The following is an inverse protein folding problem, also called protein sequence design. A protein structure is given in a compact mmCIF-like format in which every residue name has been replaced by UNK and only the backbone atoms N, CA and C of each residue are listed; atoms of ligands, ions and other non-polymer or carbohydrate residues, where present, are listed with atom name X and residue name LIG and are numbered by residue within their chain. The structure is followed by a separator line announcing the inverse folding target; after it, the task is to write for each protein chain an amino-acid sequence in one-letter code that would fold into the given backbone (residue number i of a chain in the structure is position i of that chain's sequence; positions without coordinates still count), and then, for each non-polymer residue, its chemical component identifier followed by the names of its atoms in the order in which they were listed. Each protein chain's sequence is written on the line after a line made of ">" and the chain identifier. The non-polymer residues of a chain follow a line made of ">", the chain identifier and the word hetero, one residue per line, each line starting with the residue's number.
data_IF_363023528264
#
_entry.id   IF_363023528264
#
_cell.length_a   1.000
_cell.length_b   1.000
_cell.length_c   1.000
_cell.angle_alpha   90.00
_cell.angle_beta   90.00
_cell.angle_gamma   90.00
#
_symmetry.space_group_name_H-M   'P 1'
#
loop_
_entity.id
_entity.type
_entity.pdbx_description
1 polymer ?
#
# COMPACT_ATOMS: atom_id res chain seq x y z
N UNK A 1 -11.94 5.46 14.73
CA UNK A 1 -12.25 6.57 14.04
C UNK A 1 -11.28 7.69 13.78
N UNK A 2 -11.60 8.73 12.95
CA UNK A 2 -10.70 9.84 12.75
C UNK A 2 -10.93 10.58 14.26
N UNK A 3 -9.76 11.20 14.98
CA UNK A 3 -10.01 11.88 16.11
C UNK A 3 -9.06 13.47 15.79
N UNK A 4 -9.16 14.44 16.66
CA UNK A 4 -8.28 15.61 16.30
C UNK A 4 -6.38 15.24 16.48
N UNK A 5 -5.76 15.61 16.17
CA UNK A 5 -4.25 14.84 16.03
C UNK A 5 -3.83 14.11 15.14
N UNK A 6 -4.94 13.36 14.48
CA UNK A 6 -4.53 12.23 13.33
C UNK A 6 -3.95 12.81 12.39
N UNK A 7 -3.12 12.30 11.49
CA UNK A 7 -2.28 12.40 10.24
C UNK A 7 -2.77 12.58 9.26
N UNK A 8 -2.97 12.96 8.09
CA UNK A 8 -3.66 13.27 6.87
C UNK A 8 -2.80 13.46 6.05
N UNK A 9 -2.60 12.69 4.69
CA UNK A 9 -1.86 13.03 3.77
C UNK A 9 -2.88 13.82 2.92
N UNK A 10 -1.42 14.71 2.00
CA UNK A 10 -1.96 15.45 0.96
C UNK A 10 -1.25 15.20 -0.21
N UNK A 11 -1.78 15.47 -1.21
CA UNK A 11 -1.28 15.57 -2.70
C UNK A 11 0.22 15.90 -2.92
N UNK A 12 0.58 17.06 -2.61
CA UNK A 12 1.91 17.68 -2.36
C UNK A 12 2.46 16.30 -1.60
N UNK A 13 2.24 15.56 -1.09
CA UNK A 13 2.93 14.51 0.14
C UNK A 13 2.93 15.56 1.87
N UNK A 14 2.60 16.82 1.73
CA UNK A 14 2.30 17.27 3.25
C UNK A 14 1.45 16.58 3.92
N UNK A 15 2.32 16.33 5.09
CA UNK A 15 1.29 15.25 6.07
C UNK A 15 1.13 16.47 7.18
N UNK A 16 -0.62 16.66 7.51
CA UNK A 16 -1.42 17.24 8.18
C UNK A 16 -1.96 16.79 9.30
N UNK A 17 -2.05 17.58 10.79
CA UNK A 17 -2.96 17.58 12.09
C UNK A 17 -4.54 17.17 11.31
N UNK A 18 -5.32 16.64 11.70
CA UNK A 18 -6.61 17.01 11.74
C UNK A 18 -6.83 18.00 13.20
N UNK A 19 -7.19 19.24 12.90
CA UNK A 19 -7.02 20.46 13.59
C UNK A 19 -8.28 20.71 14.06
N UNK A 20 -9.64 20.10 13.98
CA UNK A 20 -11.08 19.75 14.44
C UNK A 20 -11.84 18.63 13.95
N UNK A 21 -12.73 18.48 14.88
CA UNK A 21 -13.88 17.48 13.52
C UNK A 21 -15.20 17.60 14.13
N UNK A 22 -16.22 18.13 13.54
CA UNK A 22 -17.13 18.54 13.78
C UNK A 22 -18.31 17.29 12.93
N UNK A 23 -19.51 17.07 13.74
CA UNK A 23 -20.79 16.27 13.18
C UNK A 23 -21.77 16.89 13.38
N UNK A 24 -22.47 17.23 12.58
CA UNK A 24 -23.62 17.95 12.03
C UNK A 24 -24.81 17.13 11.20
N UNK A 25 -25.82 17.66 12.14
CA UNK A 25 -27.09 17.17 11.72
C UNK A 25 -28.33 17.49 11.25
N UNK A 26 -28.61 17.80 9.81
CA UNK A 26 -29.47 18.31 8.88
C UNK A 26 -31.16 17.92 9.29
N UNK A 27 -32.25 18.56 9.75
CA UNK A 27 -33.05 18.26 9.47
C UNK A 27 -34.26 17.76 8.16
N UNK A 28 -33.23 18.27 7.27
CA UNK A 28 -33.74 18.07 5.76
C UNK A 28 -32.61 17.11 5.14
N UNK A 29 -32.85 16.48 4.10
CA UNK A 29 -32.22 15.91 3.12
C UNK A 29 -30.98 16.62 1.92
N UNK A 30 -29.45 16.08 2.68
CA UNK A 30 -28.90 16.89 1.63
C UNK A 30 -28.41 16.11 0.77
N UNK A 31 -27.42 16.81 -0.43
CA UNK A 31 -26.73 15.53 -1.38
C UNK A 31 -25.90 15.25 -1.51
N UNK A 32 -25.54 14.40 -1.09
CA UNK A 32 -23.79 13.95 -1.31
C UNK A 32 -23.61 12.92 -2.13
N UNK A 33 -22.27 13.17 -3.13
CA UNK A 33 -21.56 12.19 -4.11
C UNK A 33 -20.44 11.48 -3.66
N UNK A 34 -20.47 10.11 -4.28
CA UNK A 34 -19.46 9.60 -4.46
C UNK A 34 -19.12 9.18 -5.93
N UNK A 35 -18.26 9.17 -6.28
CA UNK A 35 -17.33 8.59 -7.91
C UNK A 35 -16.62 7.22 -7.52
N UNK A 36 -16.62 6.57 -8.54
CA UNK A 36 -15.42 5.19 -8.59
C UNK A 36 -14.80 5.62 -9.79
N UNK A 37 -13.51 5.44 -9.46
CA UNK A 37 -12.72 5.29 -10.36
C UNK A 37 -11.99 4.18 -10.82
N UNK A 38 -11.63 4.06 -12.15
CA UNK A 38 -11.38 2.58 -12.50
C UNK A 38 -9.89 2.18 -12.10
N UNK A 39 -9.44 1.29 -12.01
CA UNK A 39 -7.84 1.12 -11.52
C UNK A 39 -7.62 1.48 -10.39
N UNK A 40 -7.49 2.81 -9.89
CA UNK A 40 -7.63 3.54 -8.61
C UNK A 40 -8.08 3.56 -7.95
N UNK A 41 -8.28 3.06 -6.42
CA UNK A 41 -9.14 3.08 -5.56
C UNK A 41 -9.14 4.03 -4.21
N UNK A 42 -7.77 5.60 -4.32
CA UNK A 42 -7.62 6.31 -3.35
C UNK A 42 -7.81 7.42 -4.29
N UNK A 43 -8.39 8.94 -3.83
CA UNK A 43 -8.28 9.90 -4.67
C UNK A 43 -7.98 11.13 -3.72
N UNK A 44 -8.06 11.97 -4.08
CA UNK A 44 -7.88 13.81 -3.53
C UNK A 44 -8.93 13.92 -3.04
N UNK A 45 -9.35 14.62 -2.24
CA UNK A 45 -10.33 15.67 -1.88
C UNK A 45 -10.43 16.96 -1.52
N UNK A 46 -11.28 17.91 -1.77
CA UNK A 46 -11.12 19.32 -1.37
C UNK A 46 -10.05 20.47 -1.51
N UNK A 47 -9.93 21.78 -1.46
CA UNK A 47 -9.08 22.72 -1.86
C UNK A 47 -7.38 22.29 -1.81
N UNK A 48 -7.57 21.32 -0.38
CA UNK A 48 -6.48 21.19 0.14
C UNK A 48 -5.65 19.68 -0.05
N UNK A 49 -6.71 18.96 -1.13
CA UNK A 49 -5.98 18.00 -1.58
C UNK A 49 -5.92 16.70 -0.88
N UNK A 50 -6.52 16.59 0.41
CA UNK A 50 -6.45 15.10 1.14
C UNK A 50 -6.79 13.65 0.96
N UNK A 51 -6.04 13.12 1.03
CA UNK A 51 -5.92 11.25 -0.01
C UNK A 51 -7.47 10.71 1.25
N UNK A 52 -7.85 9.99 0.92
CA UNK A 52 -9.24 9.54 0.84
C UNK A 52 -9.34 7.77 0.08
N UNK A 53 -9.86 7.30 0.35
CA UNK A 53 -10.16 5.94 -0.24
C UNK A 53 -11.66 5.42 -0.18
N UNK A 54 -11.71 5.39 -1.14
CA UNK A 54 -13.61 4.92 -2.11
C UNK A 54 -13.55 3.48 -1.46
N UNK A 55 -12.82 2.44 -1.41
CA UNK A 55 -13.53 0.89 -0.67
C UNK A 55 -12.00 0.67 0.43
N UNK A 56 -12.80 0.42 1.38
CA UNK A 56 -12.32 -0.53 1.99
C UNK A 56 -12.42 -2.19 1.49
N UNK A 57 -10.94 -2.41 1.09
CA UNK A 57 -10.84 -4.12 0.94
C UNK A 57 -10.65 -4.80 2.12
N UNK A 58 -12.20 -5.39 2.64
CA UNK A 58 -12.63 -6.54 3.67
C UNK A 58 -11.72 -7.69 2.63
N UNK A 59 -11.14 -7.41 1.86
CA UNK A 59 -10.42 -8.83 1.51
C UNK A 59 -9.25 -9.13 1.87
N UNK A 60 -9.39 -9.77 3.35
CA UNK A 60 -8.35 -10.44 4.14
C UNK A 60 -8.88 -12.13 3.66
N UNK A 61 -9.43 -12.21 2.28
CA UNK A 61 -9.72 -13.44 1.60
C UNK A 61 -8.71 -13.45 0.84
N UNK A 62 -7.93 -14.54 1.81
CA UNK A 62 -6.12 -15.09 1.27
C UNK A 62 -6.89 -15.33 -0.31
N UNK A 63 -5.90 -14.29 -1.04
CA UNK A 63 -5.94 -14.61 -2.49
C UNK A 63 -5.11 -15.89 -2.51
N UNK A 64 -5.52 -17.01 -3.25
CA UNK A 64 -4.29 -18.39 -3.45
C UNK A 64 -3.40 -17.42 -4.34
N UNK A 65 -2.26 -17.18 -4.36
CA UNK A 65 -1.03 -17.11 -4.91
C UNK A 65 -1.14 -18.42 -6.17
N UNK A 66 -1.21 -17.87 -7.57
CA UNK A 66 -1.17 -18.80 -8.80
C UNK A 66 -0.05 -19.06 -9.07
N UNK A 67 1.22 -18.59 -8.70
CA UNK A 67 2.54 -18.27 -8.79
C UNK A 67 3.59 -19.50 -7.94
N UNK A 68 4.55 -19.42 -8.06
CA UNK A 68 5.60 -20.72 -8.66
C UNK A 68 5.91 -20.61 -6.83
N UNK A 69 5.46 -21.67 -6.22
CA UNK A 69 5.94 -21.86 -4.71
C UNK A 69 7.69 -22.11 -4.73
N UNK A 70 7.80 -21.17 -3.31
CA UNK A 70 9.01 -20.85 -2.54
C UNK A 70 9.36 -21.47 -1.37
N UNK A 71 10.21 -22.37 -1.73
CA UNK A 71 10.81 -23.31 -0.14
C UNK A 71 11.35 -22.17 1.08
N UNK A 72 11.30 -20.91 0.49
CA UNK A 72 11.96 -19.80 1.97
C UNK A 72 11.69 -17.87 0.68
N UNK A 73 12.05 -17.08 1.83
CA UNK A 73 12.72 -16.30 1.18
C UNK A 73 13.87 -15.78 -0.40
N UNK A 74 13.04 -15.29 -1.36
CA UNK A 74 14.01 -15.02 -2.46
C UNK A 74 14.34 -13.51 -2.41
N UNK A 75 15.70 -13.37 -2.68
CA UNK A 75 16.02 -11.71 -2.78
C UNK A 75 16.04 -11.72 -4.45
N UNK A 76 15.46 -10.58 -4.98
CA UNK A 76 14.97 -10.08 -6.24
C UNK A 76 16.18 -8.69 -6.38
N UNK A 77 16.31 -8.07 -5.86
CA UNK A 77 17.04 -7.27 -5.47
C UNK A 77 17.76 -6.68 -4.16
N UNK A 78 18.71 -6.38 -4.01
CA UNK A 78 19.72 -5.80 -2.81
C UNK A 78 20.63 -4.58 -3.16
N UNK A 79 20.95 -3.88 -2.66
CA UNK A 79 21.94 -3.01 -2.54
C UNK A 79 22.49 -2.72 -0.90
N UNK A 80 23.64 -3.16 -1.05
CA UNK A 80 24.49 -3.22 0.10
C UNK A 80 24.52 -4.57 1.29
N UNK A 81 24.30 -4.89 2.56
CA UNK A 81 24.13 -5.63 3.22
C UNK A 81 22.92 -5.91 3.53
N UNK A 82 21.99 -4.98 3.56
CA UNK A 82 20.56 -4.85 4.24
C UNK A 82 19.41 -4.36 3.64
N UNK A 83 19.71 -3.69 2.66
CA UNK A 83 18.09 -2.78 1.81
C UNK A 83 18.30 -3.69 0.50
N UNK A 84 17.05 -4.44 0.24
CA UNK A 84 16.64 -5.74 -0.45
C UNK A 84 15.03 -5.67 -0.40
N UNK A 85 14.72 -6.34 -1.84
CA UNK A 85 13.43 -6.36 -2.03
C UNK A 85 13.65 -8.33 -2.07
N UNK A 86 12.74 -8.63 -1.33
CA UNK A 86 12.37 -9.96 -1.21
C UNK A 86 10.99 -10.70 -1.53
N UNK A 87 11.14 -11.87 -2.12
CA UNK A 87 9.37 -12.06 -2.44
C UNK A 87 9.55 -13.71 -1.64
N UNK A 88 8.44 -14.17 -1.01
CA UNK A 88 7.78 -15.14 -0.40
C UNK A 88 6.64 -15.61 -0.64
N UNK A 89 6.85 -16.50 -1.65
CA UNK A 89 5.25 -17.80 -1.49
C UNK A 89 5.15 -19.40 -1.19
N UNK A 90 5.18 -19.56 0.01
CA UNK A 90 5.60 -20.45 0.83
C UNK A 90 3.30 -21.39 0.86
N UNK A 91 3.89 -22.30 0.05
CA UNK A 91 2.73 -23.05 -0.46
C UNK A 91 1.61 -22.11 -0.47
N UNK A 92 0.86 -22.56 -1.93
CA UNK A 92 -0.01 -22.48 -2.74
C UNK A 92 -1.06 -22.69 -2.09
N UNK A 93 -1.70 -22.16 -1.11
CA UNK A 93 -3.41 -22.49 -0.42
C UNK A 93 -3.28 -22.03 0.87
N UNK A 94 -1.92 -21.87 1.83
CA UNK A 94 -1.70 -21.20 3.18
C UNK A 94 -2.24 -19.83 3.44
N UNK A 95 -1.33 -19.31 2.38
CA UNK A 95 -1.12 -17.35 2.06
C UNK A 95 -0.94 -17.06 0.86
N UNK A 96 -1.25 -15.97 0.79
CA UNK A 96 -0.94 -14.92 -0.02
C UNK A 96 0.24 -14.89 -0.39
N UNK A 97 0.73 -14.97 -1.46
CA UNK A 97 2.28 -14.70 -1.58
C UNK A 97 2.59 -12.91 -1.19
N UNK A 98 3.79 -13.06 -0.91
CA UNK A 98 4.49 -11.46 -0.06
C UNK A 98 5.63 -10.94 -0.80
N UNK A 99 5.11 -9.86 -1.07
CA UNK A 99 6.76 -9.23 -1.54
C UNK A 99 7.06 -7.90 -0.49
N UNK A 100 8.44 -7.85 -0.22
CA UNK A 100 8.84 -7.44 0.84
C UNK A 100 9.92 -6.45 0.50
N UNK A 101 10.19 -5.45 1.31
CA UNK A 101 11.09 -4.39 0.92
C UNK A 101 11.75 -3.82 2.11
N UNK A 102 12.67 -4.17 2.31
CA UNK A 102 13.63 -4.02 3.34
C UNK A 102 14.83 -2.81 3.24
N UNK A 103 14.70 -1.79 4.52
CA UNK A 103 15.65 -1.37 4.52
C UNK A 103 16.75 -1.15 5.18
N UNK A 104 18.05 -0.14 4.68
CA UNK A 104 19.36 -0.51 5.28
C UNK A 104 19.06 -0.33 6.93
N UNK A 105 18.45 -0.17 7.93
CA UNK A 105 18.02 0.03 9.24
C UNK A 105 17.45 -1.32 9.74
N UNK A 106 17.32 -2.41 8.59
CA UNK A 106 16.29 -3.66 8.90
C UNK A 106 14.78 -3.39 9.45
N UNK A 107 14.17 -2.40 8.70
CA UNK A 107 12.77 -2.32 8.81
C UNK A 107 12.01 -3.32 7.26
N UNK A 108 11.05 -3.68 7.71
CA UNK A 108 10.56 -4.69 6.79
C UNK A 108 9.21 -3.71 6.27
N UNK A 109 9.03 -3.51 4.94
CA UNK A 109 7.87 -3.06 4.38
C UNK A 109 7.19 -3.54 3.43
N UNK A 110 5.84 -4.28 3.86
CA UNK A 110 5.20 -5.39 2.13
C UNK A 110 4.54 -4.27 1.29
N UNK A 111 4.83 -4.63 0.34
CA UNK A 111 4.41 -3.78 -0.90
C UNK A 111 2.58 -4.69 -1.41
N UNK A 112 1.87 -3.67 -1.70
CA UNK A 112 0.78 -3.64 -2.14
C UNK A 112 0.62 -3.49 -3.28
N UNK A 113 0.40 -4.92 -4.34
CA UNK A 113 0.62 -4.31 -6.01
C UNK A 113 -0.86 -3.39 -6.17
N UNK A 114 -2.03 -3.45 -5.33
CA UNK A 114 -3.33 -3.11 -6.08
C UNK A 114 -3.65 -1.14 -5.13
N UNK A 115 -2.76 -1.30 -4.24
CA UNK A 115 -2.67 0.47 -4.20
C UNK A 115 -1.07 0.61 -4.58
N UNK A 116 -0.20 -0.11 -4.79
CA UNK A 116 1.41 0.22 -5.43
C UNK A 116 1.78 1.11 -4.54
N UNK A 117 1.81 0.77 -2.79
CA UNK A 117 2.26 1.47 -1.91
C UNK A 117 2.83 0.04 -0.75
N UNK A 118 3.91 0.71 -0.04
CA UNK A 118 4.73 -0.08 0.93
C UNK A 118 3.76 0.07 2.24
N UNK A 119 3.58 -0.28 3.03
CA UNK A 119 2.97 -0.82 4.66
C UNK A 119 3.50 -1.43 4.99
N UNK A 120 3.28 -0.85 6.67
CA UNK A 120 3.62 -2.26 7.59
C UNK A 120 2.46 -2.89 8.03
N UNK A 121 2.72 -4.73 7.60
CA UNK A 121 2.02 -5.22 8.21
C UNK A 121 1.20 -5.22 9.56
N UNK A 122 2.09 -5.05 10.60
CA UNK A 122 1.45 -5.32 11.82
C UNK A 122 0.72 -3.85 12.00
N UNK A 123 0.92 -3.02 11.93
CA UNK A 123 0.28 -1.77 12.41
C UNK A 123 -0.46 -0.88 11.17
N UNK A 124 -0.52 -1.60 10.16
CA UNK A 124 -1.30 -1.33 8.85
C UNK A 124 -1.08 0.23 8.02
N UNK A 125 -0.21 0.87 9.20
CA UNK A 125 0.67 2.00 8.69
C UNK A 125 1.01 2.09 7.61
N UNK A 126 0.90 3.36 6.22
CA UNK A 126 1.85 3.43 5.56
C UNK A 126 3.33 3.45 5.90
N UNK A 127 4.05 3.12 4.57
CA UNK A 127 5.11 3.59 4.70
C UNK A 127 5.88 4.73 4.84
N UNK A 128 7.19 5.18 5.33
CA UNK A 128 7.34 6.72 5.51
C UNK A 128 7.53 7.21 3.95
N UNK A 129 7.87 8.38 3.38
CA UNK A 129 8.12 9.03 2.63
C UNK A 129 9.12 8.21 1.35
N UNK A 130 10.42 8.16 2.61
CA UNK A 130 11.56 7.65 2.13
C UNK A 130 11.50 6.51 1.16
N UNK A 131 10.73 5.51 1.87
CA UNK A 131 10.11 4.19 1.44
C UNK A 131 9.63 4.12 0.35
N UNK A 132 8.52 5.22 0.19
CA UNK A 132 7.70 5.34 -0.84
C UNK A 132 8.51 5.28 -1.87
N UNK A 133 9.21 6.62 -2.05
CA UNK A 133 10.23 6.75 -2.82
C UNK A 133 10.80 6.01 -3.52
N UNK A 134 10.78 4.70 -3.36
CA UNK A 134 11.46 3.51 -3.83
C UNK A 134 11.03 2.80 -4.86
N UNK A 135 9.56 2.91 -4.71
CA UNK A 135 8.56 2.70 -6.14
C UNK A 135 8.79 3.47 -7.24
N UNK A 136 10.05 4.87 -7.34
CA UNK A 136 10.48 5.31 -8.47
C UNK A 136 11.91 5.00 -8.87
N UNK A 137 12.43 3.78 -7.86
CA UNK A 137 13.64 3.48 -8.20
C UNK A 137 13.56 2.27 -9.11
N UNK A 138 14.05 2.39 -10.90
CA UNK A 138 14.18 1.68 -11.39
C UNK A 138 14.56 0.19 -11.19
N UNK A 139 15.10 -0.35 -10.25
CA UNK A 139 15.64 -1.23 -9.80
C UNK A 139 14.92 -2.32 -8.83
N UNK A 140 14.21 -1.08 -7.97
CA UNK A 140 13.02 -1.96 -6.87
C UNK A 140 11.95 -2.17 -7.87
N UNK A 141 11.57 -1.06 -8.49
CA UNK A 141 10.22 -1.54 -9.45
C UNK A 141 10.82 -2.94 -9.94
N UNK A 142 11.94 -3.30 -11.17
CA UNK A 142 11.86 -4.39 -11.66
C UNK A 142 11.82 -5.28 -10.79
N UNK A 143 12.55 -5.07 -9.70
CA UNK A 143 12.18 -6.53 -8.29
C UNK A 143 11.10 -6.55 -8.10
N UNK A 144 10.13 -5.74 -7.78
CA UNK A 144 8.72 -5.66 -7.66
C UNK A 144 7.92 -7.02 -8.56
N UNK A 145 8.14 -5.88 -10.22
CA UNK A 145 7.50 -6.91 -11.28
C UNK A 145 8.16 -8.13 -11.18
N UNK A 146 9.42 -8.55 -11.07
CA UNK A 146 9.51 -9.90 -11.09
C UNK A 146 9.07 -10.51 -10.23
N UNK A 147 8.81 -10.24 -9.01
CA UNK A 147 7.92 -10.73 -7.65
C UNK A 147 6.78 -10.89 -8.05
N UNK A 148 6.12 -10.24 -8.47
CA UNK A 148 4.57 -10.87 -8.95
C UNK A 148 4.45 -11.33 -9.85
N UNK A 149 5.10 -11.83 -10.76
CA UNK A 149 5.15 -12.51 -12.01
C UNK A 149 5.62 -14.09 -11.37
N UNK A 150 6.46 -13.75 -10.29
CA UNK A 150 6.73 -15.39 -9.67
C UNK A 150 5.35 -15.61 -8.73
N UNK A 151 4.19 -14.58 -8.20
CA UNK A 151 3.38 -14.89 -7.45
C UNK A 151 2.35 -15.04 -8.56
N UNK A 152 2.50 -14.73 -9.82
CA UNK A 152 1.12 -15.49 -10.64
C UNK A 152 0.43 -14.16 -11.06
N UNK A 153 0.88 -12.89 -10.52
CA UNK A 153 -0.24 -11.88 -10.65
C UNK A 153 0.80 -10.60 -11.55
N UNK A 154 0.18 -10.00 -12.51
CA UNK A 154 0.55 -8.98 -13.28
C UNK A 154 0.91 -7.19 -12.33
N UNK A 155 1.43 -6.10 -13.07
CA UNK A 155 1.21 -5.10 -12.55
C UNK A 155 -0.19 -4.46 -13.24
N UNK A 156 -1.16 -4.28 -12.63
CA UNK A 156 -2.48 -3.25 -12.82
C UNK A 156 -1.61 -2.42 -13.14
N UNK A 157 -2.23 -2.13 -14.52
CA UNK A 157 -1.68 -0.74 -15.39
C UNK A 157 -2.77 0.23 -14.72
#
# INVERSE_FOLDING_TARGET
>A
MLKEGDILSLEDGREVPVQSIKIVDYNYYIFVYNFEVEDYHTYYVSDISVLTHNKCNDESSKKESKGVKLGGSKTLWQNGKTERVDVENPDSGVRAGSLHYHEANNNKWEYDNKNKLFYNVKTKAIAPKKVQKKLKDKNVIKALEKGLKILGEELND
#
